data_IF_805679460601
#
_entry.id   IF_805679460601
#
_cell.length_a   1.000
_cell.length_b   1.000
_cell.length_c   1.000
_cell.angle_alpha   90.00
_cell.angle_beta   90.00
_cell.angle_gamma   90.00
#
_symmetry.space_group_name_H-M   'P 1'
#
loop_
_entity.id
_entity.type
_entity.pdbx_description
1 polymer ?
#
# COMPACT_ATOMS: atom_id res chain seq x y z
N UNK A 1 -3.26 7.59 22.12
CA UNK A 1 -2.96 7.93 21.00
C UNK A 1 -3.36 7.03 20.28
N UNK A 2 -4.33 7.34 19.25
CA UNK A 2 -4.99 6.68 18.53
C UNK A 2 -4.20 5.29 17.53
N UNK A 3 -4.26 4.01 17.18
CA UNK A 3 -3.97 3.36 16.47
C UNK A 3 -4.01 3.34 15.05
N UNK A 4 -2.28 4.22 14.34
CA UNK A 4 -2.25 4.79 13.15
C UNK A 4 -2.08 3.72 12.05
N UNK A 5 -3.15 3.08 10.78
CA UNK A 5 -2.45 2.52 10.21
C UNK A 5 -2.48 3.29 8.73
N UNK A 6 -1.28 2.55 8.08
CA UNK A 6 -1.26 2.51 6.14
C UNK A 6 -1.65 1.50 5.10
N UNK A 7 -2.65 1.96 4.55
CA UNK A 7 -2.92 0.67 3.29
C UNK A 7 -2.36 1.67 2.39
N UNK A 8 -1.49 0.77 1.77
CA UNK A 8 -0.73 1.01 0.16
C UNK A 8 -1.16 0.25 -0.80
N UNK A 9 -2.04 0.65 -1.75
CA UNK A 9 -2.66 0.06 -3.10
C UNK A 9 -1.93 0.22 -4.27
N UNK A 10 -1.37 -0.94 -5.14
CA UNK A 10 -0.91 -0.24 -6.20
C UNK A 10 -1.89 -0.26 -7.37
N UNK A 11 -1.69 0.89 -7.98
CA UNK A 11 -2.45 0.97 -9.22
C UNK A 11 -1.65 2.00 -10.36
N UNK A 12 -1.57 1.61 -11.61
CA UNK A 12 -0.55 1.84 -12.36
C UNK A 12 -0.69 3.55 -12.88
N UNK A 13 -2.32 3.87 -12.40
CA UNK A 13 -2.29 5.35 -13.23
C UNK A 13 -1.98 6.52 -11.85
N UNK A 14 -2.18 5.75 -10.61
CA UNK A 14 -1.97 6.21 -8.96
C UNK A 14 -0.23 7.73 -8.95
N UNK A 15 -1.54 9.05 -8.76
CA UNK A 15 -0.82 9.68 -8.08
C UNK A 15 -0.76 9.67 -6.81
N UNK A 16 0.57 9.46 -5.97
CA UNK A 16 -0.12 9.04 -4.90
C UNK A 16 0.20 10.60 -3.96
N UNK A 17 0.40 11.58 -4.53
CA UNK A 17 -0.14 13.22 -3.77
C UNK A 17 -1.39 13.51 -3.63
N UNK A 18 -2.33 12.61 -5.00
CA UNK A 18 -3.77 13.05 -5.09
C UNK A 18 -4.36 11.85 -4.73
N UNK A 19 -4.17 11.08 -4.71
CA UNK A 19 -5.05 9.58 -4.77
C UNK A 19 -4.33 8.73 -3.08
N UNK A 20 -5.30 9.75 -2.34
CA UNK A 20 -5.36 9.31 -1.10
C UNK A 20 -6.42 9.80 -0.12
N UNK A 21 -7.14 9.00 0.86
CA UNK A 21 -7.32 9.11 1.92
C UNK A 21 -6.96 8.92 3.58
N UNK A 22 -8.43 9.50 4.16
CA UNK A 22 -7.89 9.53 5.85
C UNK A 22 -8.94 9.65 6.17
N UNK A 23 -9.27 8.20 7.38
CA UNK A 23 -10.82 8.25 7.85
C UNK A 23 -10.14 7.93 9.25
N UNK A 24 -10.45 8.77 10.47
CA UNK A 24 -10.41 8.59 11.85
C UNK A 24 -11.69 8.44 12.42
N UNK A 25 -11.20 7.72 13.62
CA UNK A 25 -11.73 7.46 14.57
C UNK A 25 -11.44 8.27 16.03
N UNK A 26 -11.69 8.01 17.37
CA UNK A 26 -10.99 8.06 18.50
C UNK A 26 -9.93 7.47 19.04
N UNK A 27 -10.20 6.50 18.15
CA UNK A 27 -8.98 4.97 18.67
C UNK A 27 -8.18 4.63 17.47
N UNK A 28 -8.98 4.84 16.34
CA UNK A 28 -7.94 4.68 15.15
C UNK A 28 -8.09 5.56 14.16
N UNK A 29 -6.98 5.55 13.40
CA UNK A 29 -6.30 6.17 11.95
C UNK A 29 -6.22 5.53 10.88
N UNK A 30 -6.76 5.52 9.88
CA UNK A 30 -6.61 4.63 8.41
C UNK A 30 -6.34 5.67 7.37
N UNK A 31 -5.23 5.27 6.92
CA UNK A 31 -4.63 6.40 5.96
C UNK A 31 -4.75 5.46 5.02
N UNK A 32 -5.20 5.45 3.40
CA UNK A 32 -5.02 4.89 1.92
C UNK A 32 -3.86 5.79 1.34
N UNK A 33 -3.42 4.96 0.61
CA UNK A 33 -2.76 5.75 -0.61
C UNK A 33 -2.43 4.98 -1.59
N UNK A 34 -2.55 4.95 -2.67
CA UNK A 34 -2.71 4.44 -4.37
C UNK A 34 -1.04 4.89 -4.68
N UNK A 35 -0.47 4.10 -5.07
CA UNK A 35 0.94 4.11 -5.46
C UNK A 35 1.33 3.23 -6.74
N UNK A 36 2.11 3.77 -7.40
CA UNK A 36 2.44 3.01 -8.64
C UNK A 36 4.01 2.16 -8.28
N UNK A 37 4.08 0.79 -8.23
CA UNK A 37 4.81 -0.18 -8.13
C UNK A 37 6.50 0.17 -8.57
N UNK A 38 6.20 0.58 -9.60
CA UNK A 38 7.09 1.15 -11.00
C UNK A 38 7.85 1.92 -9.80
N UNK A 39 7.25 3.08 -8.69
CA UNK A 39 8.31 4.10 -8.47
C UNK A 39 8.11 3.58 -6.57
N UNK A 40 9.04 2.71 -6.57
CA UNK A 40 9.54 2.57 -5.82
C UNK A 40 9.98 2.80 -4.20
N UNK A 41 10.69 3.84 -4.70
CA UNK A 41 11.34 5.39 -4.32
C UNK A 41 10.78 5.92 -3.39
N UNK A 42 9.17 6.24 -4.20
CA UNK A 42 8.57 6.57 -3.67
C UNK A 42 7.61 6.44 -2.47
N UNK A 43 7.68 5.07 -2.78
CA UNK A 43 6.72 3.84 -1.55
C UNK A 43 7.73 3.93 -0.36
N UNK A 44 8.73 3.80 -0.68
CA UNK A 44 9.52 4.32 0.72
C UNK A 44 9.76 5.02 1.51
N UNK A 45 9.65 6.68 0.70
CA UNK A 45 9.55 7.91 1.38
C UNK A 45 8.36 7.72 1.96
N UNK A 46 7.65 7.15 1.58
CA UNK A 46 5.76 7.23 2.04
C UNK A 46 5.77 6.73 3.74
N UNK A 47 6.28 5.63 3.35
CA UNK A 47 6.53 4.41 4.30
C UNK A 47 7.26 4.74 5.50
N UNK A 48 8.37 5.84 5.18
CA UNK A 48 9.35 6.40 6.29
C UNK A 48 8.83 7.77 6.96
N UNK A 49 8.13 8.71 5.74
CA UNK A 49 7.43 9.88 6.13
C UNK A 49 6.00 9.12 7.49
N UNK A 50 5.48 8.13 7.32
CA UNK A 50 4.11 7.31 8.05
C UNK A 50 5.34 7.42 9.17
N UNK A 51 5.86 6.30 9.18
CA UNK A 51 7.10 5.74 10.31
C UNK A 51 7.27 6.82 11.53
N UNK A 52 7.98 7.67 10.60
CA UNK A 52 8.43 9.20 11.68
C UNK A 52 7.29 10.01 12.66
N UNK A 53 6.27 10.25 11.91
CA UNK A 53 5.02 10.40 12.43
C UNK A 53 4.05 9.38 13.61
N UNK A 54 5.09 8.50 13.77
CA UNK A 54 4.52 7.42 14.86
C UNK A 54 3.37 6.79 14.47
N UNK A 55 3.39 6.19 13.24
CA UNK A 55 2.63 5.11 12.76
C UNK A 55 3.19 3.71 13.72
N UNK A 56 2.05 2.75 13.09
CA UNK A 56 2.05 1.67 13.65
C UNK A 56 1.55 0.47 13.09
N UNK A 57 0.95 0.67 11.85
CA UNK A 57 1.03 -0.60 10.59
C UNK A 57 1.08 0.15 9.61
N UNK A 58 1.46 -1.13 8.36
CA UNK A 58 1.48 -0.75 7.09
C UNK A 58 0.92 -1.87 6.04
N UNK A 59 0.00 -1.97 5.90
CA UNK A 59 -1.04 -2.71 4.93
C UNK A 59 -0.62 -3.04 3.76
N UNK A 60 -0.36 -4.06 2.85
CA UNK A 60 0.49 -3.96 1.39
C UNK A 60 -0.73 -4.46 0.60
N UNK A 61 -1.33 -4.20 -0.45
CA UNK A 61 -1.89 -4.87 -1.16
C UNK A 61 -0.69 -6.23 -1.80
N UNK A 62 -1.49 -6.99 -2.21
CA UNK A 62 -0.87 -8.29 -2.40
C UNK A 62 0.04 -8.26 -3.48
N UNK A 63 0.16 -7.22 -4.57
CA UNK A 63 0.91 -6.75 -5.64
C UNK A 63 2.69 -6.63 -5.27
N UNK A 64 2.85 -6.76 -3.73
CA UNK A 64 4.04 -6.31 -2.90
C UNK A 64 4.65 -7.57 -3.22
N UNK A 65 6.41 -7.59 -3.64
CA UNK A 65 6.57 -8.71 -3.83
C UNK A 65 7.33 -9.24 -2.48
N UNK A 66 8.31 -10.05 -2.01
CA UNK A 66 8.79 -10.43 -1.33
C UNK A 66 9.97 -9.47 -0.69
N UNK A 67 10.92 -9.08 -1.48
CA UNK A 67 12.05 -8.30 -1.10
C UNK A 67 11.31 -7.04 -1.32
N UNK A 68 9.92 -6.63 -1.98
CA UNK A 68 9.92 -4.95 -1.09
C UNK A 68 9.19 -5.13 0.02
N UNK A 69 8.84 -6.02 0.33
CA UNK A 69 8.00 -6.07 1.55
C UNK A 69 9.26 -6.09 2.50
N UNK A 70 10.74 -6.76 2.50
CA UNK A 70 11.61 -6.48 3.27
C UNK A 70 12.29 -5.35 3.48
N UNK A 71 12.32 -4.69 2.06
CA UNK A 71 13.33 -3.33 1.97
C UNK A 71 11.77 -2.23 2.95
N UNK A 72 10.82 -2.32 2.89
CA UNK A 72 9.72 -1.38 3.62
C UNK A 72 10.17 -1.86 4.93
N UNK A 73 10.40 -3.05 5.46
CA UNK A 73 10.33 -3.59 6.91
C UNK A 73 11.36 -2.98 7.56
N UNK A 74 12.45 -3.07 6.59
CA UNK A 74 13.99 -2.34 6.84
C UNK A 74 13.93 -1.13 7.05
N UNK A 75 13.15 -0.51 6.03
CA UNK A 75 13.23 1.32 6.18
C UNK A 75 11.82 1.78 7.28
N UNK A 76 11.11 1.33 7.73
CA UNK A 76 10.48 1.14 8.81
C UNK A 76 10.33 1.17 10.16
N UNK A 77 11.59 0.43 10.12
CA UNK A 77 12.38 -0.41 11.47
C UNK A 77 11.46 -1.80 12.41
N UNK A 78 11.67 -1.76 13.51
CA UNK A 78 11.16 -2.64 13.95
C UNK A 78 9.64 -2.18 15.03
N UNK A 79 9.52 -1.06 15.29
CA UNK A 79 8.42 -0.54 15.48
C UNK A 79 7.01 -0.50 15.21
N UNK A 80 7.11 -0.48 13.58
CA UNK A 80 5.85 -0.43 12.56
C UNK A 80 5.63 -1.73 12.01
N UNK A 81 4.55 -2.24 12.21
CA UNK A 81 4.19 -3.64 11.57
C UNK A 81 3.93 -3.45 10.01
N UNK A 82 4.51 -4.14 9.39
CA UNK A 82 4.81 -4.65 7.75
C UNK A 82 3.86 -5.63 7.23
N UNK A 83 2.55 -5.70 7.31
CA UNK A 83 1.41 -7.18 6.52
C UNK A 83 0.64 -7.06 5.30
N UNK A 84 1.18 -8.13 4.36
CA UNK A 84 0.43 -8.00 3.20
C UNK A 84 -0.88 -8.96 3.13
N UNK A 85 -1.54 -8.18 2.43
CA UNK A 85 -3.22 -8.89 2.50
C UNK A 85 -3.19 -9.78 0.98
N UNK A 86 -2.96 -10.65 1.49
CA UNK A 86 -3.07 -11.62 0.64
C UNK A 86 -4.20 -12.81 0.86
N UNK A 87 -4.92 -12.89 -0.34
CA UNK A 87 -6.23 -13.70 -0.42
C UNK A 87 -5.43 -15.67 -0.30
N UNK A 88 -6.22 -15.99 -1.02
CA UNK A 88 -6.48 -17.50 -1.55
C UNK A 88 -6.06 -17.52 -2.83
N UNK A 89 -5.81 -18.73 -3.92
CA UNK A 89 -5.41 -18.36 -5.14
C UNK A 89 -6.73 -18.54 -6.25
N UNK A 90 -8.04 -18.48 -5.60
CA UNK A 90 -9.41 -18.20 -6.31
C UNK A 90 -9.73 -17.03 -6.10
N UNK A 91 -9.74 -16.38 -4.85
CA UNK A 91 -9.49 -15.01 -4.75
C UNK A 91 -8.94 -13.62 -5.46
N UNK A 92 -7.61 -14.48 -5.75
CA UNK A 92 -6.54 -13.67 -6.14
C UNK A 92 -7.15 -13.64 -8.00
N UNK A 93 -7.32 -14.71 -8.49
CA UNK A 93 -7.65 -15.05 -9.91
C UNK A 93 -9.24 -14.33 -10.13
N UNK A 94 -10.14 -14.08 -9.29
CA UNK A 94 -11.24 -13.23 -9.28
C UNK A 94 -10.84 -11.91 -9.32
N UNK A 95 -10.14 -11.13 -8.39
CA UNK A 95 -9.33 -9.58 -8.24
C UNK A 95 -8.71 -9.75 -9.99
N UNK A 96 -7.30 -10.53 -10.28
CA UNK A 96 -7.17 -10.27 -11.58
C UNK A 96 -7.89 -9.89 -12.43
N UNK A 97 -9.07 -10.88 -13.13
CA UNK A 97 -10.31 -10.94 -13.89
C UNK A 97 -10.96 -9.43 -14.20
N UNK A 98 -10.95 -8.77 -12.68
CA UNK A 98 -11.81 -7.44 -12.77
C UNK A 98 -10.37 -6.58 -13.09
N UNK A 99 -9.51 -6.55 -12.88
CA UNK A 99 -8.54 -5.46 -13.08
C UNK A 99 -8.34 -5.83 -14.47
N UNK A 100 -8.33 -7.06 -15.36
CA UNK A 100 -8.27 -6.95 -16.86
C UNK A 100 -9.34 -6.40 -17.35
N UNK A 101 -10.78 -6.30 -17.08
CA UNK A 101 -11.96 -5.80 -17.51
C UNK A 101 -11.38 -4.26 -16.98
N UNK A 102 -11.01 -3.65 -16.11
CA UNK A 102 -10.51 -2.20 -15.79
C UNK A 102 -9.58 -1.71 -17.09
N UNK A 103 -8.61 -2.69 -17.34
CA UNK A 103 -7.88 -2.59 -18.37
C UNK A 103 -6.26 -2.12 -17.79
N UNK A 104 -6.39 -2.36 -16.47
CA UNK A 104 -5.39 -2.32 -15.77
C UNK A 104 -3.94 -2.60 -16.30
N UNK A 105 -4.22 -3.69 -17.00
CA UNK A 105 -2.74 -3.88 -17.65
C UNK A 105 -2.28 -3.13 -19.15
N UNK A 106 -3.01 -2.58 -19.56
CA UNK A 106 -2.95 -1.35 -21.00
C UNK A 106 -2.16 -0.79 -20.42
N UNK A 107 -0.55 -0.60 -21.28
CA UNK A 107 0.17 0.44 -20.95
C UNK A 107 -0.18 1.64 -21.57
N UNK A 108 -1.30 1.82 -22.20
CA UNK A 108 -1.90 3.48 -22.58
C UNK A 108 -2.33 4.38 -21.41
N UNK A 109 -2.45 3.69 -20.76
CA UNK A 109 -3.50 3.63 -19.17
C UNK A 109 -2.55 3.69 -17.92
N UNK A 110 -1.02 3.56 -18.14
CA UNK A 110 -0.13 3.45 -16.75
C UNK A 110 0.53 4.90 -16.78
#
# INVERSE_FOLDING_TARGET
>A
MPFKSLFLSGSPDANPVKDRALVKTELSEVEVVLVKHSDFSRILDICKDFASKGGNAIILCPGFTHEQVAEIAKTVGKDVSVNVARGDGKSSLAARKAMERAGWFNPKKA
#
